data_IF_837966887712
#
_entry.id   IF_837966887712
#
_cell.length_a   1.000
_cell.length_b   1.000
_cell.length_c   1.000
_cell.angle_alpha   90.00
_cell.angle_beta   90.00
_cell.angle_gamma   90.00
#
_symmetry.space_group_name_H-M   'P 1'
#
loop_
_entity.id
_entity.type
_entity.pdbx_description
1 polymer ?
#
# COMPACT_ATOMS: atom_id res chain seq x y z
N UNK A 1 7.36 38.30 5.27
CA UNK A 1 6.55 36.88 4.63
C UNK A 1 7.72 35.65 4.82
N UNK A 2 6.80 34.77 5.69
CA UNK A 2 8.41 33.49 5.66
C UNK A 2 8.09 32.82 4.60
N UNK A 3 8.98 32.27 3.55
CA UNK A 3 8.87 30.72 2.62
C UNK A 3 9.70 29.73 2.84
N UNK A 4 8.75 28.70 3.24
CA UNK A 4 9.32 27.08 2.87
C UNK A 4 9.08 26.73 1.94
N UNK A 5 10.38 26.09 1.51
CA UNK A 5 10.18 24.91 0.59
C UNK A 5 10.59 23.89 0.84
N UNK A 6 10.26 23.11 0.20
CA UNK A 6 10.40 21.51 0.42
C UNK A 6 9.99 20.22 -0.71
N UNK A 7 11.36 19.51 -1.00
CA UNK A 7 11.54 19.00 -2.33
C UNK A 7 12.30 17.58 -1.99
N UNK A 8 11.96 16.47 -2.42
CA UNK A 8 12.63 15.67 -2.75
C UNK A 8 13.78 14.98 -3.75
N UNK A 9 13.67 16.05 -4.64
CA UNK A 9 14.31 15.93 -5.87
C UNK A 9 15.96 16.50 -5.72
N UNK A 10 16.94 15.53 -6.34
CA UNK A 10 18.45 16.23 -6.12
C UNK A 10 18.19 17.68 -7.23
N UNK A 11 17.87 18.96 -6.12
CA UNK A 11 17.62 20.08 -7.23
C UNK A 11 19.17 20.51 -7.74
N UNK A 12 20.42 20.71 -7.42
CA UNK A 12 21.27 20.61 -7.88
C UNK A 12 21.50 20.10 -9.52
N UNK A 13 21.40 18.52 -10.01
CA UNK A 13 21.04 17.98 -10.91
C UNK A 13 19.69 18.84 -11.70
N UNK A 14 18.39 18.69 -11.31
CA UNK A 14 17.57 19.47 -12.01
C UNK A 14 18.28 21.42 -12.62
N UNK A 15 18.62 21.39 -11.83
CA UNK A 15 19.53 22.90 -12.72
C UNK A 15 20.78 22.65 -13.56
N UNK A 16 21.24 21.52 -13.63
CA UNK A 16 22.32 21.39 -14.77
C UNK A 16 21.48 20.71 -15.86
N UNK A 17 20.34 20.33 -15.39
CA UNK A 17 19.34 19.80 -16.81
C UNK A 17 18.62 20.69 -17.22
N UNK A 18 18.80 21.77 -16.54
CA UNK A 18 17.86 22.87 -17.09
C UNK A 18 16.41 23.22 -16.48
N UNK A 19 16.15 21.77 -15.65
CA UNK A 19 14.72 21.39 -15.42
C UNK A 19 14.29 22.81 -13.61
N UNK A 20 15.32 23.94 -13.81
CA UNK A 20 15.08 24.47 -12.30
C UNK A 20 15.92 25.34 -12.58
N UNK A 21 15.82 26.92 -11.96
CA UNK A 21 16.25 27.95 -12.36
C UNK A 21 17.55 28.16 -11.10
N UNK A 22 18.30 28.56 -11.84
CA UNK A 22 19.73 28.78 -10.36
C UNK A 22 19.12 30.07 -9.84
N UNK A 23 19.00 31.17 -10.17
CA UNK A 23 18.34 32.42 -9.40
C UNK A 23 17.25 31.90 -8.39
N UNK A 24 16.47 31.08 -8.89
CA UNK A 24 15.48 31.13 -7.90
C UNK A 24 16.38 30.25 -6.71
N UNK A 25 16.56 29.18 -6.72
CA UNK A 25 17.33 28.30 -5.97
C UNK A 25 18.04 28.81 -4.83
N UNK A 26 19.22 30.02 -5.34
CA UNK A 26 20.01 31.00 -4.76
C UNK A 26 18.81 31.50 -3.92
N UNK A 27 17.88 31.98 -4.07
CA UNK A 27 16.90 32.72 -3.66
C UNK A 27 16.49 32.05 -2.48
N UNK A 28 15.99 30.93 -2.28
CA UNK A 28 15.21 30.01 -2.05
C UNK A 28 15.98 29.13 -0.70
N UNK A 29 17.56 29.11 -1.03
CA UNK A 29 18.34 27.99 -0.26
C UNK A 29 19.04 29.18 0.66
N UNK A 30 18.70 29.86 1.66
CA UNK A 30 19.25 30.50 2.62
C UNK A 30 19.61 30.01 4.03
N UNK A 31 18.94 28.99 4.36
CA UNK A 31 19.27 27.73 5.47
C UNK A 31 18.58 26.18 4.47
N UNK A 32 19.44 24.98 4.45
CA UNK A 32 19.14 24.04 4.00
C UNK A 32 18.73 23.41 5.53
N UNK A 33 17.50 22.53 5.49
CA UNK A 33 17.45 21.53 6.10
C UNK A 33 17.11 20.51 5.76
N UNK A 34 18.33 19.29 6.27
CA UNK A 34 18.27 17.91 5.47
C UNK A 34 17.28 16.84 6.35
N UNK A 35 16.22 16.51 6.05
CA UNK A 35 15.48 15.65 6.87
C UNK A 35 15.91 13.88 6.21
N UNK A 36 16.63 13.30 7.92
CA UNK A 36 16.58 11.82 7.29
C UNK A 36 16.23 10.98 7.20
N UNK A 37 15.91 9.95 6.42
CA UNK A 37 15.25 9.23 5.68
C UNK A 37 14.78 8.07 7.39
N UNK A 38 14.27 7.58 7.45
CA UNK A 38 13.68 6.66 8.75
C UNK A 38 14.08 5.30 9.04
N UNK A 39 15.51 5.06 7.73
CA UNK A 39 15.93 4.04 8.34
C UNK A 39 17.62 4.67 8.68
N UNK A 40 17.51 5.88 8.93
CA UNK A 40 18.40 6.50 9.51
C UNK A 40 18.27 6.91 11.10
N UNK A 41 16.81 7.01 11.69
CA UNK A 41 16.64 7.27 12.77
C UNK A 41 15.41 6.01 12.86
N UNK A 42 15.97 5.06 13.24
CA UNK A 42 14.82 4.09 13.61
C UNK A 42 13.89 3.81 14.99
N UNK A 43 15.03 4.33 16.08
CA UNK A 43 14.35 4.70 17.30
C UNK A 43 13.17 5.52 17.15
N UNK A 44 13.07 6.02 16.36
CA UNK A 44 11.24 6.87 15.93
C UNK A 44 10.58 5.97 15.45
N UNK A 45 10.82 4.87 15.20
CA UNK A 45 9.71 3.78 14.46
C UNK A 45 8.52 3.46 15.57
N UNK A 46 9.64 3.32 16.75
CA UNK A 46 7.91 2.83 18.25
C UNK A 46 7.27 3.52 18.56
N UNK A 47 7.72 5.21 18.53
CA UNK A 47 7.05 6.27 18.60
C UNK A 47 5.90 6.03 17.97
N UNK A 48 6.41 6.48 16.38
CA UNK A 48 5.44 6.74 15.42
C UNK A 48 4.69 5.74 15.23
N UNK A 49 5.30 4.49 15.54
CA UNK A 49 3.93 3.57 15.32
C UNK A 49 2.72 3.66 16.50
N UNK A 50 3.55 4.10 17.29
CA UNK A 50 2.16 4.45 18.85
C UNK A 50 1.06 5.46 18.60
N UNK A 51 1.98 6.47 17.72
CA UNK A 51 0.89 7.75 17.58
C UNK A 51 0.45 7.35 16.39
N UNK A 52 0.28 6.99 14.90
CA UNK A 52 -0.41 6.31 14.14
C UNK A 52 -1.32 5.32 14.70
N UNK A 53 -0.98 4.12 15.55
CA UNK A 53 -2.04 3.21 16.15
C UNK A 53 -2.75 3.92 16.71
N UNK A 54 -2.66 4.80 17.70
CA UNK A 54 -3.48 5.96 18.63
C UNK A 54 -4.42 6.42 17.79
N UNK A 55 -3.99 7.26 16.78
CA UNK A 55 -4.47 7.95 15.08
C UNK A 55 -5.89 7.15 15.09
N UNK A 56 -5.39 5.86 14.27
CA UNK A 56 -6.21 5.00 13.73
C UNK A 56 -7.20 4.44 14.39
N UNK A 57 -6.84 3.55 15.33
CA UNK A 57 -7.60 3.52 16.65
C UNK A 57 -8.95 3.81 16.93
N UNK A 58 -8.66 5.33 17.23
CA UNK A 58 -9.78 5.98 17.29
C UNK A 58 -10.33 6.34 16.22
N UNK A 59 -9.79 6.57 14.81
CA UNK A 59 -10.82 6.69 13.52
C UNK A 59 -11.52 5.36 12.96
N UNK A 60 -10.95 4.72 13.20
CA UNK A 60 -11.78 3.49 12.43
C UNK A 60 -12.46 2.57 14.13
N UNK A 61 -12.61 2.72 15.08
CA UNK A 61 -13.17 2.28 16.21
C UNK A 61 -12.72 0.77 16.82
N UNK A 62 -11.50 0.30 16.49
CA UNK A 62 -10.87 -0.72 16.50
C UNK A 62 -10.71 -1.07 17.85
N UNK A 63 -11.09 -2.19 18.17
CA UNK A 63 -10.80 -2.81 19.70
C UNK A 63 -9.70 -3.42 20.21
N UNK A 64 -8.36 -3.11 18.87
CA UNK A 64 -6.98 -3.84 19.19
C UNK A 64 -6.71 -2.60 20.35
N UNK A 65 -5.73 -3.36 21.51
CA UNK A 65 -5.51 -2.93 22.41
C UNK A 65 -4.11 -2.42 22.33
N UNK A 66 -3.32 -3.18 21.94
CA UNK A 66 -1.74 -2.60 20.79
C UNK A 66 -1.15 -3.09 20.20
N UNK A 67 0.12 -2.59 19.13
CA UNK A 67 0.80 -3.22 18.25
C UNK A 67 1.61 -4.11 18.85
N UNK A 68 1.21 -5.56 18.42
CA UNK A 68 2.28 -6.97 18.47
C UNK A 68 3.52 -6.62 18.62
N UNK A 69 3.83 -7.24 19.91
CA UNK A 69 5.88 -6.95 19.59
C UNK A 69 6.77 -7.61 18.49
N UNK A 70 6.11 -9.09 18.35
CA UNK A 70 6.88 -9.41 16.71
C UNK A 70 6.77 -8.25 15.64
N UNK A 71 5.52 -7.73 15.09
CA UNK A 71 5.02 -6.68 14.42
C UNK A 71 6.16 -5.17 14.82
N UNK A 72 6.24 -4.89 16.05
CA UNK A 72 7.38 -3.67 16.01
C UNK A 72 8.77 -4.13 15.82
N UNK A 73 8.66 -5.11 16.02
CA UNK A 73 10.59 -5.70 15.98
C UNK A 73 10.79 -5.97 14.93
N UNK A 74 9.90 -6.17 13.72
CA UNK A 74 10.01 -6.52 12.52
C UNK A 74 9.58 -4.86 11.93
N UNK A 75 8.83 -3.69 12.13
CA UNK A 75 9.20 -2.43 11.71
C UNK A 75 10.63 -2.43 12.18
N UNK A 76 11.18 -2.41 13.02
CA UNK A 76 12.77 -1.70 13.60
C UNK A 76 13.92 -2.52 12.85
N UNK A 77 13.40 -3.79 11.88
CA UNK A 77 14.98 -4.07 11.07
C UNK A 77 14.21 -3.49 9.85
N UNK A 78 13.23 -3.46 9.33
CA UNK A 78 12.65 -3.18 7.72
C UNK A 78 13.46 -2.02 7.59
N UNK A 79 13.42 -1.49 5.87
CA UNK A 79 14.01 -0.34 5.78
C UNK A 79 13.68 0.86 5.16
N UNK A 80 12.13 0.80 4.95
CA UNK A 80 11.48 1.86 5.08
C UNK A 80 11.56 2.73 3.53
N UNK A 81 11.72 2.17 2.67
CA UNK A 81 12.14 2.89 1.50
C UNK A 81 10.53 3.97 1.27
N UNK A 82 9.40 4.01 1.21
CA UNK A 82 8.39 4.87 1.64
C UNK A 82 8.67 5.37 3.21
N UNK A 83 9.20 5.65 3.63
CA UNK A 83 9.76 6.17 4.72
C UNK A 83 8.43 6.51 5.84
N UNK A 84 7.86 7.41 6.40
CA UNK A 84 7.03 7.76 7.16
C UNK A 84 5.52 7.28 6.75
N UNK A 85 5.26 7.36 5.67
CA UNK A 85 4.17 7.75 4.97
C UNK A 85 4.31 5.88 4.70
N UNK A 86 5.20 5.09 4.28
CA UNK A 86 4.98 3.74 4.34
C UNK A 86 4.85 3.08 5.93
N UNK A 87 5.07 3.31 7.09
CA UNK A 87 4.97 3.12 8.03
C UNK A 87 3.50 3.54 8.72
N UNK A 88 3.37 4.86 8.42
CA UNK A 88 1.55 4.86 8.67
C UNK A 88 1.15 4.52 7.71
N UNK A 89 0.60 3.81 6.84
CA UNK A 89 0.01 3.05 5.73
C UNK A 89 0.01 1.50 6.22
N UNK A 90 1.28 1.19 6.73
CA UNK A 90 1.26 -0.39 7.34
C UNK A 90 0.64 -0.41 8.98
N UNK A 91 0.95 -0.03 9.51
CA UNK A 91 -0.32 0.75 11.19
C UNK A 91 -1.49 0.59 10.64
N UNK A 92 -2.14 1.80 9.71
CA UNK A 92 -3.50 1.85 9.44
C UNK A 92 -4.00 0.39 9.07
N UNK A 93 -3.48 -0.57 8.31
CA UNK A 93 -3.73 -1.70 7.54
C UNK A 93 -3.54 -2.69 8.46
N UNK A 94 -2.62 -2.60 9.51
CA UNK A 94 -2.93 -3.39 10.38
C UNK A 94 -4.29 -2.89 11.43
N UNK A 95 -4.45 -2.07 11.51
CA UNK A 95 -5.60 -1.44 13.02
C UNK A 95 -7.14 -2.06 11.75
N UNK A 96 -6.90 -1.88 10.87
CA UNK A 96 -8.42 -1.74 9.70
C UNK A 96 -8.60 -3.71 10.07
N UNK A 97 -7.87 -4.40 9.17
CA UNK A 97 -7.43 -5.37 8.75
C UNK A 97 -7.68 -6.42 10.24
N UNK A 98 -6.94 -5.71 10.75
CA UNK A 98 -6.58 -6.86 12.70
C UNK A 98 -6.56 -8.12 12.33
N UNK A 99 -5.40 -8.11 11.26
CA UNK A 99 -4.49 -9.28 10.78
C UNK A 99 -2.95 -9.09 11.02
N UNK A 100 -2.13 -9.47 11.47
CA UNK A 100 -0.38 -9.22 12.18
C UNK A 100 0.18 -10.14 11.16
N UNK A 101 -0.49 -11.43 10.67
CA UNK A 101 0.48 -11.91 9.24
C UNK A 101 0.24 -11.51 7.76
N UNK A 102 -0.63 -10.58 7.84
CA UNK A 102 -0.92 -9.71 6.51
C UNK A 102 0.34 -8.48 6.33
N UNK A 103 0.14 -8.41 7.76
CA UNK A 103 1.21 -6.87 7.46
C UNK A 103 2.68 -7.92 7.53
N UNK A 104 2.70 -8.50 8.22
CA UNK A 104 4.66 -9.43 8.36
C UNK A 104 4.76 -10.11 6.89
N UNK A 105 4.38 -10.24 5.93
CA UNK A 105 3.82 -10.85 4.53
C UNK A 105 4.59 -9.69 4.07
N UNK A 106 3.53 -8.43 3.89
CA UNK A 106 3.71 -7.52 3.28
C UNK A 106 5.63 -6.46 3.24
N UNK A 107 6.08 -7.03 4.63
CA UNK A 107 7.47 -6.70 5.54
C UNK A 107 8.39 -7.42 4.52
N UNK A 108 7.44 -8.81 4.09
CA UNK A 108 8.87 -9.94 3.61
C UNK A 108 8.97 -9.74 2.29
N UNK A 109 8.61 -9.34 1.53
CA UNK A 109 8.43 -9.04 0.02
C UNK A 109 9.26 -8.13 -0.38
N UNK A 110 10.45 -8.48 -1.30
CA UNK A 110 11.22 -7.46 -1.61
C UNK A 110 10.87 -6.06 -2.03
N UNK A 111 11.53 -4.77 -1.76
CA UNK A 111 10.87 -3.73 -1.89
C UNK A 111 10.55 -3.17 -3.32
N UNK A 112 10.79 -4.69 -4.69
CA UNK A 112 10.63 -3.95 -5.95
C UNK A 112 9.42 -4.42 -6.19
N UNK A 113 9.23 -5.31 -5.46
CA UNK A 113 7.58 -6.32 -6.10
C UNK A 113 6.45 -5.73 -4.92
N UNK A 114 6.53 -4.25 -4.77
CA UNK A 114 5.49 -3.95 -3.72
C UNK A 114 4.64 -2.85 -5.19
N UNK A 115 3.53 -3.36 -5.60
CA UNK A 115 2.49 -2.38 -6.26
C UNK A 115 2.60 -1.50 -5.16
N UNK A 116 2.62 -0.22 -5.42
CA UNK A 116 2.68 0.68 -5.04
C UNK A 116 1.04 1.06 -5.21
N UNK A 117 0.08 0.57 -3.94
CA UNK A 117 -0.83 1.28 -4.28
C UNK A 117 -1.00 2.25 -4.05
N UNK A 118 -0.88 3.56 -5.72
CA UNK A 118 -1.59 4.31 -5.83
C UNK A 118 -3.16 4.68 -5.51
N UNK A 119 -3.50 4.27 -4.30
CA UNK A 119 -4.41 4.41 -3.83
C UNK A 119 -4.61 5.90 -2.98
N UNK A 120 -5.09 6.43 -4.41
CA UNK A 120 -5.49 8.27 -4.46
C UNK A 120 -6.26 7.90 -3.65
N UNK A 121 -6.51 7.83 -2.26
CA UNK A 121 -7.39 8.08 -1.32
C UNK A 121 -8.04 9.65 -1.70
N UNK A 122 -9.00 9.49 -2.66
CA UNK A 122 -9.68 11.01 -2.24
C UNK A 122 -10.61 11.62 -0.97
N UNK A 123 -9.75 11.97 -0.32
CA UNK A 123 -10.40 12.17 1.21
C UNK A 123 -11.54 13.10 1.26
N UNK A 124 -12.41 12.71 -0.08
CA UNK A 124 -13.53 13.85 -0.40
C UNK A 124 -14.79 13.10 0.00
N UNK A 125 -15.01 11.53 0.07
CA UNK A 125 -16.42 10.58 0.03
C UNK A 125 -15.69 9.58 0.42
N UNK A 126 -16.82 9.29 1.54
CA UNK A 126 -16.74 8.08 2.43
C UNK A 126 -17.12 6.81 1.61
N UNK A 127 -16.07 6.46 1.48
CA UNK A 127 -16.14 4.85 0.43
C UNK A 127 -16.66 3.83 2.00
N UNK A 128 -17.76 3.39 1.60
CA UNK A 128 -18.71 2.42 2.16
C UNK A 128 -17.63 1.03 1.91
N UNK A 129 -17.30 0.22 3.40
CA UNK A 129 -16.78 -0.49 3.54
C UNK A 129 -17.42 -1.58 2.79
N UNK A 130 -18.98 -1.67 2.34
CA UNK A 130 -19.44 -2.54 1.43
C UNK A 130 -18.77 -2.76 -0.24
N UNK A 131 -18.32 -1.43 -0.47
CA UNK A 131 -17.32 -1.37 -2.13
C UNK A 131 -16.09 -1.91 -2.03
N UNK A 132 -15.48 -1.56 -1.04
CA UNK A 132 -13.99 -2.45 -0.26
C UNK A 132 -14.45 -3.78 -0.45
N UNK A 133 -15.06 -4.21 0.14
CA UNK A 133 -15.41 -5.79 0.35
C UNK A 133 -15.76 -6.39 -1.09
N UNK A 134 -16.25 -5.41 -1.75
CA UNK A 134 -16.84 -6.13 -2.97
C UNK A 134 -15.50 -6.14 -4.51
N UNK A 135 -14.40 -4.98 -4.28
CA UNK A 135 -13.29 -5.35 -5.20
C UNK A 135 -12.45 -6.22 -4.37
N UNK A 136 -12.74 -6.13 -3.23
CA UNK A 136 -11.73 -7.74 -2.57
C UNK A 136 -11.88 -9.34 -3.42
N UNK A 137 -13.06 -8.89 -3.00
CA UNK A 137 -13.73 -10.45 -3.35
C UNK A 137 -13.99 -11.13 -5.27
N UNK A 138 -14.08 -9.60 -5.85
CA UNK A 138 -13.69 -9.81 -7.28
C UNK A 138 -12.76 -10.27 -7.56
N UNK A 139 -11.33 -9.80 -6.73
CA UNK A 139 -9.72 -10.31 -6.88
C UNK A 139 -9.42 -11.49 -6.98
N UNK A 140 -9.81 -12.28 -5.62
CA UNK A 140 -9.71 -13.17 -5.19
C UNK A 140 -10.61 -13.98 -6.32
N UNK A 141 -11.90 -13.87 -6.42
CA UNK A 141 -12.77 -14.74 -7.41
C UNK A 141 -12.33 -14.71 -8.96
N UNK A 142 -11.38 -13.91 -9.43
CA UNK A 142 -10.97 -13.85 -10.52
C UNK A 142 -9.76 -14.66 -11.01
N UNK A 143 -8.77 -14.34 -9.40
CA UNK A 143 -7.60 -15.67 -9.32
C UNK A 143 -8.00 -16.67 -9.34
N UNK A 144 -8.99 -17.62 -8.68
CA UNK A 144 -9.55 -18.65 -8.36
C UNK A 144 -9.96 -19.12 -9.69
N UNK A 145 -10.17 -18.11 -10.88
CA UNK A 145 -11.18 -18.82 -12.13
C UNK A 145 -9.99 -18.59 -13.13
N UNK A 146 -9.32 -17.77 -12.54
CA UNK A 146 -7.70 -18.20 -13.41
C UNK A 146 -7.26 -19.50 -13.39
N UNK A 147 -7.12 -19.37 -12.06
CA UNK A 147 -6.42 -20.76 -11.84
C UNK A 147 -6.65 -22.49 -11.97
N UNK A 148 -8.39 -22.24 -11.94
CA UNK A 148 -9.11 -23.29 -12.11
C UNK A 148 -8.97 -23.22 -13.99
N UNK A 149 -9.14 -22.10 -14.92
CA UNK A 149 -9.23 -22.41 -16.04
C UNK A 149 -7.61 -23.22 -16.57
N UNK A 150 -6.52 -22.34 -15.84
CA UNK A 150 -5.00 -23.22 -16.15
C UNK A 150 -4.82 -24.54 -15.59
N UNK A 151 -5.40 -24.93 -14.91
CA UNK A 151 -5.52 -26.43 -14.11
C UNK A 151 -6.31 -27.46 -14.78
N UNK A 152 -7.02 -27.14 -15.48
CA UNK A 152 -8.41 -27.64 -16.95
C UNK A 152 -8.00 -27.50 -18.06
N UNK A 153 -6.66 -27.29 -18.41
CA UNK A 153 -6.17 -26.57 -19.34
C UNK A 153 -7.87 -26.01 -20.61
N UNK A 154 -7.90 -24.97 -19.90
CA UNK A 154 -9.19 -24.16 -19.95
C UNK A 154 -10.34 -24.64 -20.69
N UNK A 155 -10.32 -25.78 -20.26
CA UNK A 155 -11.93 -26.84 -20.35
C UNK A 155 -12.55 -25.90 -19.21
N UNK A 156 -13.65 -25.33 -20.07
CA UNK A 156 -15.09 -24.66 -18.77
C UNK A 156 -15.85 -25.35 -18.12
N UNK A 157 -16.07 -26.39 -18.78
CA UNK A 157 -16.86 -27.39 -17.88
C UNK A 157 -16.39 -28.03 -16.92
N UNK A 158 -15.22 -28.41 -17.19
CA UNK A 158 -14.39 -28.71 -15.91
C UNK A 158 -13.71 -27.88 -14.86
N UNK A 159 -13.18 -26.88 -15.27
CA UNK A 159 -13.31 -25.31 -14.30
C UNK A 159 -14.42 -25.53 -13.63
N UNK A 160 -15.68 -25.04 -14.30
CA UNK A 160 -17.00 -25.07 -13.36
C UNK A 160 -16.96 -25.96 -12.28
N UNK A 161 -16.93 -27.25 -12.58
CA UNK A 161 -17.12 -28.56 -11.62
C UNK A 161 -15.73 -28.00 -10.31
N UNK A 162 -14.22 -28.05 -10.50
CA UNK A 162 -13.97 -27.41 -9.56
C UNK A 162 -13.75 -26.33 -9.25
N UNK A 163 -14.51 -25.79 -9.16
CA UNK A 163 -14.80 -24.26 -8.14
C UNK A 163 -16.54 -24.59 -7.46
N UNK A 164 -16.90 -25.87 -8.39
CA UNK A 164 -18.14 -25.87 -7.90
C UNK A 164 -19.67 -25.09 -8.16
N UNK A 165 -19.26 -24.43 -9.40
CA UNK A 165 -20.36 -23.34 -9.91
C UNK A 165 -20.84 -23.73 -11.45
N UNK A 166 -22.24 -23.40 -11.95
CA UNK A 166 -22.86 -23.77 -12.79
C UNK A 166 -22.23 -22.86 -13.81
N UNK A 167 -21.76 -24.03 -14.74
CA UNK A 167 -21.10 -23.46 -16.21
C UNK A 167 -21.93 -22.25 -16.57
N UNK A 168 -23.10 -21.82 -16.36
CA UNK A 168 -23.48 -20.71 -17.10
C UNK A 168 -22.99 -18.70 -15.90
N UNK A 169 -22.93 -19.42 -14.60
CA UNK A 169 -22.13 -18.31 -13.83
C UNK A 169 -20.73 -18.37 -13.75
N UNK A 170 -19.91 -19.50 -14.39
CA UNK A 170 -18.67 -19.54 -14.64
C UNK A 170 -18.70 -18.66 -16.23
N UNK A 171 -19.45 -19.10 -16.98
CA UNK A 171 -19.19 -18.32 -18.33
C UNK A 171 -18.75 -16.48 -18.10
N UNK A 172 -20.52 -16.16 -17.29
CA UNK A 172 -20.96 -14.60 -16.73
C UNK A 172 -19.67 -14.02 -16.36
N UNK A 173 -18.68 -14.63 -15.16
CA UNK A 173 -17.93 -14.04 -14.15
C UNK A 173 -16.40 -14.29 -15.54
N UNK A 174 -16.34 -14.75 -16.25
CA UNK A 174 -15.02 -14.87 -17.58
C UNK A 174 -15.09 -13.49 -17.99
N UNK A 175 -16.19 -13.23 -18.58
CA UNK A 175 -16.80 -12.28 -19.50
C UNK A 175 -17.02 -10.94 -18.30
N UNK A 176 -17.60 -10.70 -17.13
CA UNK A 176 -17.07 -9.85 -16.61
C UNK A 176 -15.84 -9.35 -16.00
N UNK A 177 -15.03 -10.45 -15.90
CA UNK A 177 -13.71 -9.88 -14.93
C UNK A 177 -12.81 -10.30 -16.12
N UNK A 178 -13.16 -10.20 -18.19
CA UNK A 178 -12.45 -9.66 -18.95
C UNK A 178 -11.23 -11.09 -18.54
N UNK A 179 -11.91 -12.57 -18.53
CA UNK A 179 -10.68 -12.91 -18.82
C UNK A 179 -10.62 -13.98 -20.16
N UNK A 180 -9.77 -13.56 -21.11
CA UNK A 180 -9.49 -14.16 -22.25
C UNK A 180 -8.51 -15.21 -22.69
N UNK A 181 -8.44 -15.53 -23.39
CA UNK A 181 -7.55 -16.70 -23.50
C UNK A 181 -6.49 -15.73 -24.73
N UNK A 182 -5.40 -15.69 -24.64
CA UNK A 182 -4.46 -15.15 -25.38
C UNK A 182 -3.60 -16.02 -26.14
#
# INVERSE_FOLDING_TARGET
VRVVAATNQNIERAIKEGRFREDLYYRLNVVKIQVPPLRERKEDVPLLCQHFFKKFKAQYNSEMEKVPESLLEAFMRYSWPGNIRELENMVRRLVVLKDEKYVLKDLSLPAESQPQPEVVVNLAEPLSLKEMSKRKTVEVERDAILKALVESNWNKKKAAQALNISYRALQYKIKEYGIDHS
#
